data_IF_013793030216
#
_entry.id   IF_013793030216
#
_cell.length_a   1.000
_cell.length_b   1.000
_cell.length_c   1.000
_cell.angle_alpha   90.00
_cell.angle_beta   90.00
_cell.angle_gamma   90.00
#
_symmetry.space_group_name_H-M   'P 1'
#
loop_
_entity.id
_entity.type
_entity.pdbx_description
1 polymer ?
#
# COMPACT_ATOMS: atom_id res chain seq x y z
N UNK A 1 -1.29 -8.67 12.49
CA UNK A 1 -2.21 -7.64 12.29
C UNK A 1 -2.18 -7.51 10.52
N UNK A 2 -2.03 -8.75 9.64
CA UNK A 2 -1.90 -8.26 7.88
C UNK A 2 -2.93 -7.72 7.51
N UNK A 3 -4.41 -8.26 8.30
CA UNK A 3 -6.00 -8.13 7.52
C UNK A 3 -6.88 -7.06 8.24
N UNK A 4 -6.16 -6.79 9.41
CA UNK A 4 -6.67 -6.00 10.18
C UNK A 4 -7.45 -4.86 9.87
N UNK A 5 -6.99 -4.18 8.67
CA UNK A 5 -7.41 -2.87 7.68
C UNK A 5 -8.00 -3.62 6.82
N UNK A 6 -8.39 -4.73 6.11
CA UNK A 6 -8.86 -5.03 4.94
C UNK A 6 -10.18 -4.70 4.73
N UNK A 7 -10.86 -4.65 6.07
CA UNK A 7 -12.21 -4.27 5.63
C UNK A 7 -12.77 -2.88 5.81
N UNK A 8 -11.79 -1.83 6.69
CA UNK A 8 -11.62 -0.68 6.44
C UNK A 8 -11.69 -0.20 5.30
N UNK A 9 -10.54 -0.53 4.57
CA UNK A 9 -9.87 -0.23 3.18
C UNK A 9 -10.75 -0.24 2.14
N UNK A 10 -11.22 -1.69 1.96
CA UNK A 10 -12.39 -2.03 1.25
C UNK A 10 -13.81 -1.75 1.10
N UNK A 11 -14.17 -0.69 2.40
CA UNK A 11 -15.50 -0.17 2.57
C UNK A 11 -15.04 1.44 1.93
N UNK A 12 -13.76 1.73 2.28
CA UNK A 12 -13.47 3.47 1.72
C UNK A 12 -13.37 2.92 0.08
N UNK A 13 -12.60 2.11 -0.66
CA UNK A 13 -12.74 2.10 -2.19
C UNK A 13 -14.54 1.81 -2.49
N UNK A 14 -15.57 1.16 -1.68
CA UNK A 14 -16.43 1.56 -2.34
C UNK A 14 -17.40 2.89 -2.16
N UNK A 15 -16.92 3.58 -0.74
CA UNK A 15 -17.54 5.09 -1.22
C UNK A 15 -16.68 5.57 -1.48
N UNK A 16 -15.44 5.47 -2.31
CA UNK A 16 -14.58 6.48 -3.08
C UNK A 16 -15.47 5.98 -4.12
N UNK A 17 -15.47 4.56 -4.84
CA UNK A 17 -15.93 5.16 -6.34
C UNK A 17 -17.35 5.25 -6.39
N UNK A 18 -18.27 5.26 -5.10
CA UNK A 18 -19.48 5.96 -4.99
C UNK A 18 -19.12 7.42 -5.39
N UNK A 19 -18.50 8.24 -4.61
CA UNK A 19 -18.44 9.54 -4.47
C UNK A 19 -17.84 9.97 -5.88
N UNK A 20 -16.85 9.13 -6.51
CA UNK A 20 -16.45 9.58 -8.01
C UNK A 20 -17.51 9.91 -9.02
N UNK A 21 -18.46 8.57 -8.80
CA UNK A 21 -19.47 8.37 -9.75
C UNK A 21 -20.57 9.65 -9.62
N UNK A 22 -20.90 10.61 -8.42
CA UNK A 22 -21.95 11.16 -7.73
C UNK A 22 -20.90 12.84 -7.96
N UNK A 23 -19.52 12.69 -8.21
CA UNK A 23 -18.57 13.80 -8.00
C UNK A 23 -19.62 14.66 -9.68
N UNK A 24 -20.02 15.89 -8.60
CA UNK A 24 -20.65 17.32 -9.49
C UNK A 24 -19.75 18.41 -10.89
N UNK A 25 -18.54 18.17 -10.38
CA UNK A 25 -18.01 18.59 -11.07
C UNK A 25 -16.53 17.99 -11.59
N UNK A 26 -16.18 18.80 -12.48
CA UNK A 26 -14.84 17.99 -12.91
C UNK A 26 -13.59 18.36 -11.71
N UNK A 27 -13.74 19.29 -10.77
CA UNK A 27 -12.84 19.67 -9.64
C UNK A 27 -13.05 19.07 -8.76
N UNK A 28 -14.49 18.44 -8.11
CA UNK A 28 -14.26 17.43 -6.76
C UNK A 28 -14.00 16.19 -7.17
N UNK A 29 -14.35 15.98 -8.68
CA UNK A 29 -13.62 14.26 -9.47
C UNK A 29 -11.94 14.39 -9.36
N UNK A 30 -11.47 15.68 -9.25
CA UNK A 30 -9.43 15.67 -9.15
C UNK A 30 -9.27 15.84 -8.23
N UNK A 31 -10.28 16.43 -7.30
CA UNK A 31 -9.87 16.33 -5.68
C UNK A 31 -10.10 14.88 -4.88
N UNK A 32 -10.76 14.40 -5.46
CA UNK A 32 -11.06 12.97 -4.83
C UNK A 32 -10.13 11.55 -5.53
N UNK A 33 -9.81 12.15 -6.81
CA UNK A 33 -8.52 10.78 -7.45
C UNK A 33 -7.12 11.58 -7.06
N UNK A 34 -6.77 13.08 -6.78
CA UNK A 34 -5.70 12.95 -5.66
C UNK A 34 -5.62 12.78 -4.43
N UNK A 35 -6.62 12.83 -3.30
CA UNK A 35 -6.46 12.31 -2.26
C UNK A 35 -6.08 10.84 -2.57
N UNK A 36 -6.90 10.16 -3.25
CA UNK A 36 -6.98 8.35 -3.46
C UNK A 36 -5.28 8.24 -3.76
N UNK A 37 -4.70 9.07 -4.93
CA UNK A 37 -3.17 8.82 -5.74
C UNK A 37 -2.44 9.16 -4.68
N UNK A 38 -1.91 10.15 -3.53
CA UNK A 38 -1.61 10.76 -2.80
C UNK A 38 -1.70 9.29 -1.61
N UNK A 39 -2.81 9.11 -0.87
CA UNK A 39 -2.73 7.60 -0.07
C UNK A 39 -1.80 6.66 -0.47
N UNK A 40 -2.02 6.16 -2.24
CA UNK A 40 -1.30 4.88 -2.56
C UNK A 40 -0.07 5.60 -2.59
N UNK A 41 0.76 6.47 -3.20
CA UNK A 41 2.06 6.63 -2.95
C UNK A 41 2.40 6.80 -2.04
N UNK A 42 2.03 7.39 -0.91
CA UNK A 42 2.05 6.55 0.87
C UNK A 42 2.46 5.18 0.99
N UNK A 43 1.10 4.41 1.05
CA UNK A 43 1.18 3.22 0.79
C UNK A 43 1.75 2.18 0.54
N UNK A 44 2.41 2.64 -0.84
CA UNK A 44 2.79 1.89 -1.34
C UNK A 44 4.40 2.34 -1.50
N UNK A 45 4.60 3.46 -2.07
CA UNK A 45 6.07 3.77 -2.19
C UNK A 45 6.84 3.91 -1.26
N UNK A 46 5.90 4.83 0.08
CA UNK A 46 7.19 5.30 1.37
C UNK A 46 7.30 4.18 1.92
N UNK A 47 6.13 3.52 2.17
CA UNK A 47 6.54 1.95 2.67
C UNK A 47 7.47 0.90 2.12
N UNK A 48 7.44 0.89 0.60
CA UNK A 48 8.52 -0.07 0.24
C UNK A 48 10.01 0.44 0.19
N UNK A 49 10.17 1.93 0.37
CA UNK A 49 11.58 2.20 0.60
C UNK A 49 11.56 2.07 2.60
N UNK A 50 10.75 1.95 3.49
CA UNK A 50 11.04 2.35 4.59
C UNK A 50 11.04 0.40 4.40
N UNK A 51 10.48 -0.87 4.34
CA UNK A 51 10.94 -1.90 4.14
C UNK A 51 12.43 -2.06 3.52
N UNK A 52 12.46 -1.43 2.45
CA UNK A 52 14.34 -1.94 1.98
C UNK A 52 15.39 -1.41 2.85
N UNK A 53 14.74 -0.05 3.50
CA UNK A 53 15.76 0.43 4.62
C UNK A 53 15.77 -0.75 5.50
N UNK A 54 14.79 -0.89 6.30
CA UNK A 54 14.65 -1.77 7.76
C UNK A 54 15.46 -3.24 7.04
N UNK A 55 15.52 -3.43 5.84
CA UNK A 55 15.97 -4.94 5.48
C UNK A 55 17.53 -4.59 5.52
N UNK A 56 18.28 -3.76 4.60
CA UNK A 56 19.49 -3.48 4.92
C UNK A 56 20.24 -3.63 5.83
N UNK A 57 19.14 -2.76 6.84
CA UNK A 57 19.79 -2.13 8.22
C UNK A 57 19.81 -3.38 9.43
N UNK A 58 19.05 -4.79 9.11
CA UNK A 58 19.18 -5.67 9.79
C UNK A 58 20.14 -6.14 8.55
N UNK A 59 20.40 -6.40 7.97
CA UNK A 59 21.12 -7.25 7.33
C UNK A 59 23.21 -7.03 7.38
N UNK A 60 23.09 -5.36 7.40
CA UNK A 60 24.33 -4.88 8.15
C UNK A 60 24.53 -4.92 9.50
N UNK A 61 23.37 -4.91 10.60
CA UNK A 61 23.68 -4.87 11.68
C UNK A 61 24.58 -6.42 12.24
N UNK A 62 24.17 -7.17 11.28
CA UNK A 62 24.94 -8.44 12.08
C UNK A 62 25.88 -8.65 12.26
N UNK A 63 26.60 -7.72 10.83
CA UNK A 63 27.91 -7.50 10.93
C UNK A 63 29.34 -6.31 11.19
N UNK A 64 28.18 -5.28 11.34
CA UNK A 64 29.23 -3.72 11.51
C UNK A 64 28.29 -2.89 12.27
N UNK A 65 29.00 -1.80 13.06
CA UNK A 65 28.29 -0.59 13.76
C UNK A 65 28.00 0.46 12.85
N UNK A 66 26.56 1.37 12.41
CA UNK A 66 26.73 2.34 11.55
C UNK A 66 26.18 3.47 11.44
N UNK A 67 27.31 4.27 11.59
CA UNK A 67 27.22 5.55 11.97
C UNK A 67 26.46 6.62 10.89
N UNK A 68 25.56 7.95 11.71
CA UNK A 68 24.98 8.12 10.66
C UNK A 68 25.55 8.83 9.52
N UNK A 69 26.16 9.05 9.40
CA UNK A 69 26.29 9.34 7.25
C UNK A 69 25.72 7.50 6.90
N UNK A 70 26.35 6.20 6.73
CA UNK A 70 26.06 5.15 6.68
C UNK A 70 24.33 5.28 6.26
N UNK A 71 23.75 5.70 7.74
CA UNK A 71 21.88 5.49 7.83
C UNK A 71 21.50 6.68 7.00
N UNK A 72 22.10 7.41 6.94
CA UNK A 72 21.96 8.71 5.67
C UNK A 72 21.78 7.98 3.88
N UNK A 73 22.96 7.40 3.68
CA UNK A 73 23.17 6.81 2.61
C UNK A 73 22.09 5.67 2.30
N UNK A 74 21.60 4.83 3.43
CA UNK A 74 21.11 3.76 3.10
C UNK A 74 19.42 4.22 2.70
N UNK A 75 18.94 5.19 3.84
CA UNK A 75 17.77 5.72 3.42
C UNK A 75 17.59 6.79 2.35
N UNK A 76 18.65 7.11 1.66
CA UNK A 76 18.84 7.79 0.47
C UNK A 76 18.90 6.57 -1.02
N UNK A 77 19.08 5.22 -1.14
CA UNK A 77 19.59 4.69 -1.38
C UNK A 77 17.71 3.63 -1.94
N UNK A 78 17.41 3.56 -0.87
CA UNK A 78 16.04 3.24 -0.30
C UNK A 78 14.68 3.84 -0.87
N UNK A 79 14.98 5.45 -0.88
CA UNK A 79 13.93 6.09 -1.77
C UNK A 79 13.99 6.77 -3.16
N UNK A 80 15.80 6.21 -3.43
CA UNK A 80 15.97 5.67 -4.65
C UNK A 80 15.33 4.92 -5.74
N UNK A 81 15.26 3.44 -5.06
CA UNK A 81 14.80 2.72 -5.40
C UNK A 81 13.08 2.12 -5.35
N UNK A 82 12.73 2.77 -4.41
CA UNK A 82 11.56 2.56 -4.41
C UNK A 82 10.59 3.87 -4.70
N UNK A 83 11.17 5.47 -4.91
CA UNK A 83 10.38 6.19 -6.33
C UNK A 83 11.05 6.44 -7.58
N UNK A 84 12.28 5.84 -7.35
CA UNK A 84 12.49 5.77 -9.50
C UNK A 84 12.58 7.23 -9.38
N UNK A 85 12.26 8.20 -10.39
CA UNK A 85 12.30 8.75 -10.65
C UNK A 85 11.32 9.98 -10.44
N UNK A 86 10.22 9.50 -9.30
CA UNK A 86 8.68 10.00 -8.66
C UNK A 86 9.31 11.07 -7.78
N UNK A 87 10.96 11.31 -7.13
CA UNK A 87 11.13 12.14 -6.27
C UNK A 87 12.52 13.28 -6.89
N UNK A 88 12.07 14.42 -6.58
CA UNK A 88 13.13 15.68 -7.17
C UNK A 88 14.32 15.33 -6.14
N UNK A 89 15.45 14.63 -6.92
CA UNK A 89 16.65 15.05 -6.03
C UNK A 89 17.32 15.58 -5.22
N UNK A 90 16.83 16.60 -5.17
CA UNK A 90 17.19 17.63 -4.06
C UNK A 90 16.27 17.95 -2.58
N UNK A 91 14.93 17.43 -2.95
CA UNK A 91 14.10 16.79 -1.69
C UNK A 91 13.70 15.80 -1.36
N UNK A 92 15.57 14.75 -1.72
CA UNK A 92 14.84 13.74 -0.93
C UNK A 92 15.84 13.94 0.81
N UNK A 93 15.04 13.20 1.50
CA UNK A 93 14.95 13.04 2.89
C UNK A 93 16.00 12.09 3.45
N UNK A 94 17.48 12.50 3.78
CA UNK A 94 18.48 11.28 4.43
C UNK A 94 18.13 11.12 6.17
N UNK A 95 17.43 12.03 6.55
CA UNK A 95 17.33 11.71 7.78
C UNK A 95 15.92 10.55 8.27
N UNK A 96 14.70 10.68 6.81
CA UNK A 96 13.85 10.04 6.90
C UNK A 96 13.47 9.50 8.01
N UNK A 97 14.63 8.19 8.64
CA UNK A 97 15.08 7.29 9.11
C UNK A 97 14.82 7.57 10.53
N UNK A 98 15.94 8.45 11.32
CA UNK A 98 15.54 9.06 12.48
C UNK A 98 14.08 9.84 12.85
N UNK A 99 13.28 10.58 12.12
CA UNK A 99 11.75 10.61 12.60
C UNK A 99 10.66 9.70 12.17
N UNK A 100 11.25 7.97 12.26
CA UNK A 100 10.39 7.18 12.36
C UNK A 100 10.22 6.63 13.94
N UNK A 101 9.22 6.95 14.46
CA UNK A 101 9.47 6.43 16.00
C UNK A 101 9.50 4.85 16.03
N UNK A 102 8.78 4.20 15.21
CA UNK A 102 8.32 2.61 15.66
C UNK A 102 10.02 2.25 15.13
N UNK A 103 10.81 3.02 14.69
CA UNK A 103 12.26 2.25 14.09
C UNK A 103 13.11 2.08 15.59
N UNK A 104 12.96 2.90 16.94
CA UNK A 104 13.39 2.29 18.35
C UNK A 104 12.60 1.75 18.84
N UNK A 105 11.04 0.44 18.38
CA UNK A 105 11.01 -0.32 19.04
C UNK A 105 11.04 -1.72 18.66
N UNK A 106 11.54 -2.22 19.03
CA UNK A 106 11.98 -3.88 19.13
C UNK A 106 10.96 -4.58 18.66
N UNK A 107 9.74 -4.39 18.95
CA UNK A 107 8.73 -4.96 19.02
C UNK A 107 7.59 -4.36 17.85
N UNK A 108 9.00 -3.54 17.47
CA UNK A 108 7.49 -2.85 15.83
C UNK A 108 8.63 -2.55 14.49
N UNK A 109 9.15 -3.77 14.12
CA UNK A 109 9.70 -4.35 13.31
C UNK A 109 9.25 -4.52 11.93
N UNK A 110 9.46 -4.27 10.66
CA UNK A 110 8.72 -3.48 9.95
C UNK A 110 7.17 -3.62 10.27
N UNK A 111 6.64 -2.33 10.75
CA UNK A 111 5.78 -1.80 11.47
C UNK A 111 4.51 -1.94 10.39
N UNK A 112 4.99 -0.94 9.89
CA UNK A 112 3.71 -0.45 8.44
C UNK A 112 3.89 -1.32 7.13
N UNK A 113 4.57 -2.59 7.30
CA UNK A 113 4.47 -3.18 5.65
C UNK A 113 2.82 -4.24 6.04
N UNK A 114 2.21 -4.31 7.04
CA UNK A 114 0.75 -4.75 6.94
C UNK A 114 0.13 -3.63 6.41
N UNK A 115 0.28 -2.39 6.54
CA UNK A 115 -0.45 -1.09 5.49
C UNK A 115 -0.45 -1.07 3.79
N UNK A 116 0.94 -1.88 3.53
CA UNK A 116 1.00 -1.87 1.86
C UNK A 116 0.22 -3.11 1.52
N UNK A 117 0.59 -4.26 2.18
CA UNK A 117 -0.05 -5.59 2.15
C UNK A 117 -1.64 -5.20 2.28
N UNK A 118 -2.68 -4.91 3.26
CA UNK A 118 -4.16 -4.41 3.43
C UNK A 118 -4.38 -3.62 2.57
N UNK A 119 -3.71 -2.68 1.87
CA UNK A 119 -4.10 -1.63 1.00
C UNK A 119 -3.55 -2.59 -0.23
N UNK A 120 -3.17 -3.11 -0.59
CA UNK A 120 -3.27 -3.61 -2.08
C UNK A 120 -3.80 -5.10 -1.90
N UNK A 121 -4.35 -5.95 -0.44
CA UNK A 121 -5.47 -6.81 -0.47
C UNK A 121 -6.75 -6.63 -0.91
N UNK A 122 -7.16 -5.25 -0.02
CA UNK A 122 -8.21 -4.83 0.15
C UNK A 122 -8.72 -4.18 -2.01
N UNK A 123 -7.88 -3.97 -2.17
CA UNK A 123 -7.86 -3.50 -4.01
C UNK A 123 -8.13 -4.09 -4.78
N UNK A 124 -7.31 -5.15 -4.40
CA UNK A 124 -7.67 -6.80 -5.05
C UNK A 124 -8.91 -7.86 -4.73
N UNK A 125 -9.27 -7.18 -3.41
CA UNK A 125 -10.38 -7.74 -2.93
C UNK A 125 -11.57 -6.92 -3.71
N UNK A 126 -11.67 -5.69 -3.75
CA UNK A 126 -12.27 -4.69 -4.81
C UNK A 126 -12.50 -5.18 -6.05
N UNK A 127 -11.50 -5.14 -6.68
CA UNK A 127 -11.42 -5.57 -8.09
C UNK A 127 -12.42 -6.79 -8.41
N UNK A 128 -11.96 -7.82 -7.49
CA UNK A 128 -13.14 -9.47 -7.67
C UNK A 128 -14.11 -9.11 -7.18
N UNK A 129 -14.78 -7.87 -6.58
CA UNK A 129 -15.85 -7.45 -6.88
C UNK A 129 -16.55 -6.83 -7.81
N UNK A 130 -15.98 -6.28 -8.18
CA UNK A 130 -16.20 -5.62 -9.53
C UNK A 130 -16.24 -6.55 -10.73
N UNK A 131 -15.71 -7.51 -10.73
CA UNK A 131 -15.22 -8.70 -11.45
C UNK A 131 -16.87 -9.36 -11.59
N UNK A 132 -17.34 -10.11 -10.48
CA UNK A 132 -17.83 -10.94 -10.00
C UNK A 132 -19.32 -10.83 -9.50
N UNK A 133 -19.05 -9.26 -8.71
CA UNK A 133 -20.51 -8.66 -8.68
C UNK A 133 -21.26 -9.36 -7.44
N UNK A 134 -22.40 -9.40 -7.46
CA UNK A 134 -22.82 -10.24 -5.96
C UNK A 134 -22.68 -11.54 -5.53
N UNK A 135 -22.43 -12.18 -6.61
CA UNK A 135 -21.57 -13.60 -6.06
C UNK A 135 -20.30 -13.81 -5.05
N UNK A 136 -19.59 -12.87 -5.02
CA UNK A 136 -18.51 -11.77 -4.47
C UNK A 136 -18.81 -12.02 -2.58
N UNK A 137 -20.23 -11.63 -2.23
CA UNK A 137 -20.10 -10.88 -1.48
C UNK A 137 -20.44 -12.05 -0.41
N UNK A 138 -20.50 -13.24 -0.32
CA UNK A 138 -21.17 -14.74 0.47
C UNK A 138 -19.22 -14.48 0.69
N UNK A 139 -18.44 -14.86 -0.12
CA UNK A 139 -17.08 -15.00 -0.06
C UNK A 139 -16.18 -14.17 0.41
N UNK A 140 -16.21 -12.37 0.65
CA UNK A 140 -15.84 -12.03 1.53
C UNK A 140 -16.18 -11.80 2.63
N UNK A 141 -17.51 -12.22 2.83
CA UNK A 141 -18.49 -12.40 4.33
C UNK A 141 -18.01 -13.38 4.94
N UNK A 142 -16.97 -14.14 3.79
CA UNK A 142 -16.37 -16.06 4.60
C UNK A 142 -14.94 -15.22 5.22
N UNK A 143 -14.47 -14.65 4.23
CA UNK A 143 -13.21 -14.34 4.26
C UNK A 143 -13.20 -13.34 5.62
N UNK A 144 -13.79 -12.44 5.80
CA UNK A 144 -13.97 -11.78 7.25
C UNK A 144 -14.18 -12.04 8.37
N UNK A 145 -15.00 -13.03 8.35
CA UNK A 145 -15.23 -14.16 9.78
C UNK A 145 -13.69 -15.00 9.82
N UNK A 146 -13.17 -15.15 9.02
CA UNK A 146 -11.77 -15.98 9.63
C UNK A 146 -10.69 -15.27 9.92
N UNK A 147 -10.86 -13.56 9.03
CA UNK A 147 -9.73 -13.16 9.50
C UNK A 147 -8.71 -13.11 11.05
N UNK A 148 -9.48 -13.33 11.64
CA UNK A 148 -8.68 -13.63 13.52
C UNK A 148 -8.64 -15.03 13.95
N UNK A 149 -9.37 -16.22 13.43
CA UNK A 149 -8.82 -17.26 13.28
C UNK A 149 -8.19 -18.08 12.52
N UNK A 150 -7.47 -17.66 11.13
CA UNK A 150 -6.92 -18.51 10.03
C UNK A 150 -5.86 -17.38 10.05
N UNK A 151 -4.75 -18.26 8.96
CA UNK A 151 -3.74 -17.54 8.27
C UNK A 151 -3.99 -16.36 7.34
N UNK A 152 -2.99 -15.47 7.12
CA UNK A 152 -3.51 -14.84 5.57
C UNK A 152 -3.97 -15.73 4.43
N UNK A 153 -2.88 -16.90 4.26
CA UNK A 153 -3.20 -17.71 3.18
C UNK A 153 -4.44 -17.86 2.98
N UNK A 154 -4.85 -18.85 4.06
CA UNK A 154 -5.83 -19.37 4.39
C UNK A 154 -7.27 -19.07 4.24
N UNK A 155 -7.11 -17.46 4.70
CA UNK A 155 -8.31 -16.29 4.53
C UNK A 155 -8.43 -15.97 3.23
N UNK A 156 -7.30 -15.79 2.53
CA UNK A 156 -7.45 -15.12 1.35
C UNK A 156 -8.26 -16.27 0.53
N UNK A 157 -7.55 -17.53 0.66
CA UNK A 157 -8.37 -18.49 0.14
C UNK A 157 -9.66 -18.88 -0.32
N UNK A 158 -10.45 -18.45 0.78
CA UNK A 158 -11.59 -18.23 0.68
C UNK A 158 -12.47 -17.48 -0.06
N UNK A 159 -11.73 -16.55 -0.66
CA UNK A 159 -12.42 -15.49 -1.93
C UNK A 159 -11.60 -16.23 -3.07
N UNK A 160 -11.13 -16.99 -3.09
CA UNK A 160 -10.47 -17.98 -4.54
C UNK A 160 -9.26 -16.60 -4.90
N UNK A 161 -8.48 -16.43 -3.95
CA UNK A 161 -7.38 -15.61 -4.05
C UNK A 161 -5.95 -16.40 -3.65
N UNK A 162 -4.87 -16.64 -4.16
CA UNK A 162 -3.45 -16.88 -4.30
C UNK A 162 -2.80 -15.80 -3.54
N UNK A 163 -2.39 -15.46 -3.16
CA UNK A 163 -1.29 -14.60 -2.38
C UNK A 163 0.12 -14.82 -2.82
N UNK A 164 0.50 -15.82 -3.37
CA UNK A 164 1.54 -16.02 -4.03
C UNK A 164 1.22 -15.38 -5.73
N UNK A 165 0.30 -15.49 -6.13
CA UNK A 165 0.27 -15.12 -7.42
C UNK A 165 0.36 -13.80 -8.10
N UNK A 166 1.67 -13.16 -8.38
CA UNK A 166 1.74 -11.61 -8.70
C UNK A 166 0.91 -11.26 -9.17
N UNK A 167 -0.06 -11.96 -10.35
CA UNK A 167 -1.19 -10.92 -11.42
C UNK A 167 -2.36 -10.57 -9.80
N UNK A 168 -2.91 -11.42 -9.07
CA UNK A 168 -3.54 -10.37 -7.85
C UNK A 168 -2.81 -9.34 -7.82
N UNK A 169 -1.82 -9.23 -7.11
CA UNK A 169 -0.88 -7.71 -6.80
C UNK A 169 -0.98 -6.95 -7.76
N UNK A 170 -0.60 -7.24 -8.71
CA UNK A 170 -0.90 -6.25 -10.33
C UNK A 170 -2.27 -6.14 -10.83
N UNK A 171 -2.82 -6.45 -10.58
CA UNK A 171 -4.78 -6.23 -10.74
C UNK A 171 -4.84 -5.03 -9.59
N UNK A 172 -4.65 -4.79 -8.46
CA UNK A 172 -4.34 -4.33 -7.14
C UNK A 172 -3.75 -2.90 -8.07
N UNK A 173 -2.48 -2.84 -8.32
CA UNK A 173 -1.53 -1.98 -8.69
C UNK A 173 -2.31 -1.43 -10.41
N UNK A 174 -3.07 -2.09 -10.99
CA UNK A 174 -3.52 -1.56 -12.05
C UNK A 174 -4.69 -0.70 -11.61
N UNK A 175 -5.48 -0.25 -10.95
CA UNK A 175 -6.62 0.27 -10.29
C UNK A 175 -5.93 1.46 -9.94
N UNK A 176 -5.20 2.08 -9.55
CA UNK A 176 -4.02 3.11 -8.76
C UNK A 176 -3.64 3.55 -10.45
N UNK A 177 -3.06 2.88 -11.46
CA UNK A 177 -2.34 3.36 -12.62
C UNK A 177 -3.78 3.88 -13.13
N UNK A 178 -5.04 3.13 -13.60
CA UNK A 178 -6.27 3.74 -14.01
C UNK A 178 -6.94 5.11 -13.40
N UNK A 179 -6.68 5.16 -12.26
CA UNK A 179 -7.09 6.43 -11.59
C UNK A 179 -6.08 7.27 -11.41
N UNK A 180 -4.60 7.32 -12.00
CA UNK A 180 -3.97 8.24 -12.06
C UNK A 180 -3.98 8.89 -14.02
N UNK A 181 -4.47 7.75 -14.68
CA UNK A 181 -4.77 8.27 -16.43
C UNK A 181 -6.28 9.14 -16.29
N UNK A 182 -6.71 8.89 -15.64
CA UNK A 182 -8.13 9.26 -15.21
C UNK A 182 -7.92 10.89 -14.75
N UNK A 183 -7.28 11.07 -13.92
CA UNK A 183 -6.81 12.06 -12.98
C UNK A 183 -5.80 13.14 -14.14
N UNK A 184 -5.08 12.45 -14.85
CA UNK A 184 -3.95 13.41 -16.18
C UNK A 184 -5.25 13.72 -17.01
N UNK A 185 -6.22 13.01 -17.29
CA UNK A 185 -7.08 12.98 -18.76
C UNK A 185 -7.98 14.51 -18.39
N UNK A 186 -8.38 14.56 -16.85
CA UNK A 186 -9.00 15.85 -16.42
C UNK A 186 -8.49 17.23 -16.22
N UNK A 187 -7.53 16.98 -16.33
CA UNK A 187 -6.46 18.25 -16.19
C UNK A 187 -6.03 18.98 -17.98
N UNK A 188 -6.48 18.12 -18.93
CA UNK A 188 -6.90 18.66 -20.49
C UNK A 188 -7.71 18.76 -20.83
#
# INVERSE_FOLDING_TARGET
>A
MPVAETASIFNEQVLAAAALKRASDAQERLALLENKIQDACQIICDIYSRYRFETELFSRRETEFMFPDTLCQMMLAAQDEAYCDGLDPVLRHPYMWACKGHYYSTGLSFYNFPYAFGGLFARGLYAKYMAEGAPFVPKYKALLRATTVNTVEDTAAMADINLADIDFWRSGLQSIADEIDEYIALLK
#
